data_IF_111057456892
#
_entry.id   IF_111057456892
#
_cell.length_a   1.000
_cell.length_b   1.000
_cell.length_c   1.000
_cell.angle_alpha   90.00
_cell.angle_beta   90.00
_cell.angle_gamma   90.00
#
_symmetry.space_group_name_H-M   'P 1'
#
loop_
_entity.id
_entity.type
_entity.pdbx_description
1 polymer ?
#
# COMPACT_ATOMS: atom_id res chain seq x y z
N UNK A 1 -16.67 72.55 15.18
CA UNK A 1 -17.13 71.57 14.53
C UNK A 1 -15.88 70.91 14.05
N UNK A 2 -14.87 71.37 13.57
CA UNK A 2 -13.38 70.70 13.03
C UNK A 2 -12.21 69.63 13.60
N UNK A 3 -13.01 69.85 15.31
CA UNK A 3 -11.91 68.74 15.90
C UNK A 3 -12.80 67.56 16.49
N UNK A 4 -13.82 67.32 16.15
CA UNK A 4 -14.32 66.21 16.29
C UNK A 4 -14.70 65.13 15.63
N UNK A 5 -14.39 65.27 14.14
CA UNK A 5 -14.37 64.29 12.94
C UNK A 5 -12.78 63.80 13.21
N UNK A 6 -11.64 64.82 13.40
CA UNK A 6 -10.45 64.03 13.20
C UNK A 6 -10.43 62.95 14.85
N UNK A 7 -11.46 62.92 15.28
CA UNK A 7 -11.32 61.65 16.05
C UNK A 7 -12.14 60.17 16.10
N UNK A 8 -12.83 61.03 14.50
CA UNK A 8 -13.64 59.57 14.44
C UNK A 8 -13.16 58.36 13.57
N UNK A 9 -12.14 59.83 12.64
CA UNK A 9 -11.18 58.69 11.35
C UNK A 9 -10.24 58.27 11.96
N UNK A 10 -9.34 58.14 12.97
CA UNK A 10 -8.62 57.80 13.62
C UNK A 10 -9.25 56.34 14.32
N UNK A 11 -10.17 56.45 15.39
CA UNK A 11 -10.87 55.22 15.23
C UNK A 11 -11.33 54.23 14.10
N UNK A 12 -11.68 54.91 13.53
CA UNK A 12 -11.76 54.11 12.07
C UNK A 12 -10.89 53.41 11.39
N UNK A 13 -9.53 53.84 11.50
CA UNK A 13 -8.22 53.63 10.72
C UNK A 13 -7.78 52.65 11.99
N UNK A 14 -8.02 52.44 13.03
CA UNK A 14 -7.27 51.23 14.61
C UNK A 14 -8.16 50.07 14.12
N UNK A 15 -9.55 49.88 14.08
CA UNK A 15 -10.38 48.72 13.45
C UNK A 15 -10.19 48.05 12.31
N UNK A 16 -9.53 48.56 11.47
CA UNK A 16 -9.56 47.98 9.78
C UNK A 16 -7.83 46.73 10.60
N UNK A 17 -6.58 46.92 11.13
CA UNK A 17 -5.62 46.56 11.62
C UNK A 17 -6.12 45.25 12.51
N UNK A 18 -7.30 45.01 12.56
CA UNK A 18 -7.66 43.64 13.52
C UNK A 18 -7.84 42.11 12.07
N UNK A 19 -7.91 42.82 11.06
CA UNK A 19 -8.52 41.49 10.13
C UNK A 19 -7.32 40.58 10.28
N UNK A 20 -7.77 39.78 11.25
CA UNK A 20 -6.88 38.42 11.34
C UNK A 20 -6.38 37.95 10.01
N UNK A 21 -5.16 37.91 9.69
CA UNK A 21 -4.84 37.22 8.72
C UNK A 21 -5.04 35.61 9.21
N UNK A 22 -5.80 35.18 8.32
CA UNK A 22 -6.03 33.94 8.48
C UNK A 22 -4.94 33.37 7.85
N UNK A 23 -4.12 33.03 8.24
CA UNK A 23 -2.57 32.49 7.87
C UNK A 23 -3.04 31.37 6.77
N UNK A 24 -3.06 31.61 5.21
CA UNK A 24 -2.83 30.19 4.35
C UNK A 24 -2.18 29.17 4.80
N UNK A 25 -2.88 27.60 4.80
CA UNK A 25 -2.33 26.90 5.47
C UNK A 25 -1.05 26.25 4.48
N UNK A 26 -0.11 25.17 5.01
CA UNK A 26 1.14 25.32 4.11
C UNK A 26 0.28 23.97 3.35
N UNK A 27 0.29 23.78 2.64
CA UNK A 27 0.24 23.37 1.30
C UNK A 27 1.60 22.27 1.28
N UNK A 28 0.74 20.50 1.27
CA UNK A 28 1.33 19.48 0.85
C UNK A 28 0.42 18.64 -0.22
N UNK A 29 0.99 17.77 -0.91
CA UNK A 29 0.86 17.01 -2.39
C UNK A 29 1.46 15.57 -1.80
N UNK A 30 0.59 14.66 -1.56
CA UNK A 30 0.71 13.49 -1.00
C UNK A 30 0.25 12.39 -1.87
N UNK A 31 1.23 11.45 -2.21
CA UNK A 31 1.29 10.41 -3.00
C UNK A 31 0.92 8.92 -2.13
N UNK A 32 0.37 8.16 -2.96
CA UNK A 32 -0.53 7.07 -2.18
C UNK A 32 -1.02 5.81 -2.79
N UNK A 33 -0.68 4.32 -2.30
CA UNK A 33 -1.06 3.42 -3.11
C UNK A 33 -1.98 2.46 -1.68
N UNK A 34 -2.10 3.24 -0.86
CA UNK A 34 -2.89 2.92 0.65
C UNK A 34 -4.96 3.01 -0.17
N UNK A 35 -5.12 1.94 0.35
CA UNK A 35 -6.57 1.95 0.08
C UNK A 35 -7.54 3.17 -0.06
N UNK A 36 -8.37 3.32 -0.97
CA UNK A 36 -9.20 4.64 -0.21
C UNK A 36 -10.21 4.29 1.57
N UNK A 37 -10.58 3.26 0.98
CA UNK A 37 -11.18 2.95 2.81
C UNK A 37 -10.30 3.51 3.58
N UNK A 38 -9.03 2.98 3.78
CA UNK A 38 -8.36 3.24 4.87
C UNK A 38 -7.71 4.88 5.03
N UNK A 39 -7.37 5.28 3.75
CA UNK A 39 -7.22 7.22 3.76
C UNK A 39 -8.28 8.06 4.26
N UNK A 40 -9.45 7.41 4.42
CA UNK A 40 -11.32 8.17 4.70
C UNK A 40 -10.91 7.65 5.96
N UNK A 41 -10.74 6.98 6.61
CA UNK A 41 -10.34 6.97 8.55
C UNK A 41 -9.25 7.58 8.85
N UNK A 42 -8.00 7.67 8.24
CA UNK A 42 -7.12 8.44 8.71
C UNK A 42 -6.56 10.01 8.19
N UNK A 43 -7.87 10.05 7.30
CA UNK A 43 -8.02 11.19 7.19
C UNK A 43 -8.36 12.28 9.19
N UNK A 44 -9.40 11.71 9.56
CA UNK A 44 -9.88 12.20 11.07
C UNK A 44 -8.54 12.55 11.88
N UNK A 45 -8.11 11.63 11.34
CA UNK A 45 -6.66 11.91 12.86
C UNK A 45 -5.66 13.03 12.19
N UNK A 46 -5.23 12.99 10.49
CA UNK A 46 -4.47 13.74 10.33
C UNK A 46 -4.50 15.13 10.35
N UNK A 47 -6.42 15.34 9.84
CA UNK A 47 -7.13 16.44 9.99
C UNK A 47 -6.79 17.08 11.29
N UNK A 48 -7.26 16.47 12.29
CA UNK A 48 -7.05 16.92 13.92
C UNK A 48 -5.85 17.25 14.53
N UNK A 49 -4.46 16.39 13.94
CA UNK A 49 -3.38 16.85 14.69
C UNK A 49 -2.31 17.61 13.44
N UNK A 50 -2.91 17.85 12.47
CA UNK A 50 -1.86 18.78 11.34
C UNK A 50 -3.01 19.62 10.80
N UNK A 51 -3.65 20.87 11.46
CA UNK A 51 -4.66 21.55 11.37
C UNK A 51 -4.70 22.74 10.50
N UNK A 52 -3.27 22.93 10.65
CA UNK A 52 -2.36 24.24 9.42
C UNK A 52 -2.03 24.07 8.43
N UNK A 53 -2.15 22.16 7.76
CA UNK A 53 -2.11 21.34 6.82
C UNK A 53 -2.97 21.32 5.97
N UNK A 54 -2.64 22.37 4.49
CA UNK A 54 -3.63 21.79 3.54
C UNK A 54 -3.13 20.28 2.41
N UNK A 55 -3.51 19.33 2.55
CA UNK A 55 -3.37 18.15 2.50
C UNK A 55 -3.52 17.80 1.50
N UNK A 56 -3.26 17.17 0.24
CA UNK A 56 -4.10 16.67 -1.12
C UNK A 56 -3.39 15.69 -1.21
N UNK A 57 -4.23 14.53 -1.12
CA UNK A 57 -3.94 13.22 -1.43
C UNK A 57 -4.38 12.81 -2.98
N UNK A 58 -3.11 12.00 -3.42
CA UNK A 58 -3.84 11.28 -4.87
C UNK A 58 -3.21 9.85 -4.63
N UNK A 59 -4.30 9.40 -4.81
CA UNK A 59 -4.28 7.75 -4.94
C UNK A 59 -4.34 6.37 -5.97
N UNK A 60 -3.01 6.19 -6.49
CA UNK A 60 -2.91 5.26 -7.49
C UNK A 60 -3.03 4.14 -7.15
N UNK A 61 -3.07 2.76 -7.75
CA UNK A 61 -2.09 1.64 -7.50
C UNK A 61 -0.87 1.65 -7.28
N UNK A 62 -0.07 1.29 -6.76
CA UNK A 62 1.23 0.54 -7.16
C UNK A 62 1.97 1.04 -8.32
N UNK A 63 1.51 0.16 -9.02
CA UNK A 63 2.84 0.16 -10.71
C UNK A 63 2.09 1.56 -11.23
N UNK A 64 0.85 1.67 -10.85
CA UNK A 64 0.09 3.07 -11.60
C UNK A 64 0.88 4.38 -11.06
N UNK A 65 1.45 4.56 -9.68
CA UNK A 65 1.61 5.52 -9.10
C UNK A 65 3.24 5.56 -9.35
N UNK A 66 3.99 4.52 -9.22
CA UNK A 66 5.55 4.33 -9.91
C UNK A 66 5.70 5.17 -11.03
N UNK A 67 4.76 4.65 -12.46
CA UNK A 67 5.01 4.93 -13.65
C UNK A 67 4.59 6.30 -13.55
N UNK A 68 3.90 6.87 -13.02
CA UNK A 68 3.29 8.37 -12.76
C UNK A 68 4.91 9.42 -12.64
N UNK A 69 5.47 8.68 -10.92
CA UNK A 69 6.92 9.54 -10.29
C UNK A 69 7.74 9.41 -11.69
N UNK A 70 7.74 8.29 -12.21
CA UNK A 70 8.95 8.55 -13.76
C UNK A 70 8.79 9.04 -14.26
N UNK A 71 7.07 9.42 -15.10
CA UNK A 71 7.40 10.64 -16.23
C UNK A 71 7.03 11.68 -15.34
N UNK A 72 7.10 12.29 -13.94
CA UNK A 72 6.90 13.28 -13.58
C UNK A 72 8.34 13.76 -13.28
N UNK A 73 9.77 12.82 -13.72
CA UNK A 73 10.64 12.75 -12.94
C UNK A 73 11.45 14.06 -12.98
N UNK A 74 11.16 14.62 -14.12
CA UNK A 74 12.24 16.08 -14.25
C UNK A 74 11.48 17.44 -13.30
N UNK A 75 10.16 17.03 -13.53
CA UNK A 75 9.42 17.98 -12.72
C UNK A 75 8.08 17.40 -11.65
N UNK A 76 8.50 16.93 -10.23
CA UNK A 76 7.87 16.42 -9.12
C UNK A 76 6.54 17.29 -9.12
N UNK A 77 5.25 16.31 -9.23
CA UNK A 77 3.93 16.89 -8.57
C UNK A 77 3.82 16.73 -7.45
N UNK A 78 4.44 15.86 -6.39
CA UNK A 78 4.05 15.35 -5.30
C UNK A 78 5.38 15.92 -4.62
N UNK A 79 5.17 15.73 -3.09
CA UNK A 79 6.27 16.13 -2.15
C UNK A 79 6.50 14.96 -1.02
N UNK A 80 5.96 14.34 -1.19
CA UNK A 80 6.35 12.85 -0.52
C UNK A 80 5.53 11.66 -0.79
N UNK A 81 5.94 10.08 -0.78
CA UNK A 81 5.01 9.42 -0.76
C UNK A 81 4.61 8.83 1.08
N UNK A 82 3.37 8.21 1.06
CA UNK A 82 2.76 7.92 1.98
C UNK A 82 2.06 6.66 1.77
N UNK A 83 2.77 5.29 2.43
CA UNK A 83 2.12 4.16 2.53
C UNK A 83 2.52 3.73 0.77
N UNK A 84 3.71 3.64 0.60
CA UNK A 84 4.07 2.82 -0.95
C UNK A 84 4.97 1.32 -0.62
N UNK A 85 4.77 0.56 -1.49
CA UNK A 85 5.48 -1.04 -1.47
C UNK A 85 7.29 -0.19 -1.19
N UNK A 86 7.79 -1.12 0.04
CA UNK A 86 8.98 -0.77 -0.44
C UNK A 86 9.81 -1.48 -0.99
N UNK A 87 9.49 -2.43 -2.17
CA UNK A 87 10.50 -3.10 -3.06
C UNK A 87 10.12 -2.12 -4.24
N UNK A 88 9.49 -1.18 -4.21
CA UNK A 88 9.27 0.15 -5.27
C UNK A 88 9.93 1.28 -5.18
N UNK A 89 10.13 1.28 -3.36
CA UNK A 89 11.18 2.44 -2.90
C UNK A 89 12.08 2.28 -2.97
N UNK A 90 12.95 0.97 -3.02
CA UNK A 90 14.44 0.23 -3.33
C UNK A 90 14.84 0.54 -4.32
N UNK A 91 14.12 0.70 -5.60
CA UNK A 91 14.02 0.91 -7.05
C UNK A 91 14.29 2.09 -7.22
N UNK A 92 13.00 3.19 -6.44
CA UNK A 92 13.34 4.58 -6.53
C UNK A 92 14.63 5.10 -5.72
N UNK A 93 15.11 4.71 -4.53
CA UNK A 93 16.45 4.71 -4.19
C UNK A 93 17.74 4.71 -5.14
N UNK A 94 17.58 3.57 -5.91
CA UNK A 94 18.84 3.58 -6.38
C UNK A 94 18.69 4.37 -7.67
N UNK A 95 17.50 4.75 -8.03
CA UNK A 95 17.12 5.93 -9.34
C UNK A 95 17.26 6.98 -8.68
N UNK A 96 17.41 7.32 -7.58
CA UNK A 96 17.66 8.51 -7.17
C UNK A 96 16.92 9.63 -6.73
N UNK A 97 15.83 9.11 -6.82
CA UNK A 97 14.04 10.05 -6.90
C UNK A 97 13.51 10.53 -5.17
N UNK A 98 14.03 9.64 -4.76
CA UNK A 98 13.65 10.08 -3.09
C UNK A 98 15.44 11.12 -2.05
N UNK A 99 14.89 11.74 -1.42
CA UNK A 99 15.40 12.60 -0.13
C UNK A 99 15.43 11.66 1.09
N UNK A 100 16.97 11.53 1.52
CA UNK A 100 16.69 11.15 2.54
C UNK A 100 16.33 12.23 4.04
N UNK A 101 15.59 11.58 4.50
CA UNK A 101 14.63 12.34 5.81
C UNK A 101 14.42 11.54 6.83
N UNK A 102 15.26 11.91 8.00
CA UNK A 102 14.60 11.41 9.39
C UNK A 102 13.60 11.75 10.01
N UNK A 103 12.53 11.20 10.11
CA UNK A 103 10.99 11.52 11.17
C UNK A 103 11.63 11.53 12.30
N UNK A 104 11.15 12.75 13.08
CA UNK A 104 11.66 12.93 14.45
C UNK A 104 10.63 11.65 15.39
N UNK A 105 11.40 10.94 16.42
CA UNK A 105 10.19 9.73 16.54
C UNK A 105 11.01 8.66 15.89
N UNK A 106 12.01 8.47 14.49
CA UNK A 106 12.24 6.82 13.98
C UNK A 106 12.88 6.45 14.69
N UNK A 107 13.56 6.76 15.71
CA UNK A 107 14.67 6.14 16.77
C UNK A 107 13.05 4.87 17.75
N UNK A 108 12.18 4.94 17.83
CA UNK A 108 11.10 4.25 18.52
C UNK A 108 10.69 3.09 17.75
N UNK A 109 10.64 3.10 16.68
CA UNK A 109 10.23 2.19 15.37
C UNK A 109 11.27 1.03 15.81
N UNK A 110 11.03 -0.56 14.81
CA UNK A 110 11.68 -1.16 14.61
C UNK A 110 12.96 -1.05 13.50
N UNK A 111 13.95 -1.24 13.63
CA UNK A 111 15.34 -0.69 12.93
C UNK A 111 14.95 -1.57 11.50
N UNK A 112 14.59 -2.61 11.69
CA UNK A 112 14.42 -3.56 10.16
C UNK A 112 13.10 -2.70 9.39
N UNK A 113 12.29 -1.95 9.84
CA UNK A 113 11.45 -1.18 8.56
C UNK A 113 11.92 -0.18 8.61
N UNK A 114 13.05 0.44 9.14
CA UNK A 114 13.90 1.92 8.95
C UNK A 114 15.11 2.18 7.67
N UNK A 115 15.36 2.25 6.57
CA UNK A 115 16.27 2.06 5.65
C UNK A 115 17.40 2.82 6.39
N UNK A 116 18.71 2.04 6.14
CA UNK A 116 19.97 2.63 6.86
C UNK A 116 20.37 4.32 6.48
N UNK A 117 20.35 5.12 5.95
CA UNK A 117 20.35 6.23 4.82
C UNK A 117 19.00 7.13 5.26
N UNK A 118 18.08 6.59 5.82
CA UNK A 118 16.70 7.18 6.07
C UNK A 118 15.87 7.67 4.71
N UNK A 119 15.84 7.26 3.68
CA UNK A 119 15.53 7.07 2.53
C UNK A 119 14.24 7.13 2.08
N UNK A 120 13.77 5.68 3.56
CA UNK A 120 12.46 5.82 3.29
C UNK A 120 12.64 5.03 5.08
N UNK A 121 10.72 5.08 5.67
CA UNK A 121 10.83 4.39 6.72
C UNK A 121 9.44 3.56 6.67
N UNK A 122 9.42 2.11 6.45
CA UNK A 122 8.39 1.42 7.08
C UNK A 122 7.04 1.85 7.76
N UNK A 123 5.83 2.13 7.69
CA UNK A 123 4.58 2.08 8.71
C UNK A 123 3.89 1.19 8.89
N UNK A 124 3.78 0.33 8.57
CA UNK A 124 3.59 -1.16 8.29
C UNK A 124 3.28 -2.31 7.54
N UNK A 125 2.60 -3.62 7.24
CA UNK A 125 2.74 -4.56 6.11
C UNK A 125 1.04 -5.65 6.47
N UNK A 126 1.18 -5.99 4.83
CA UNK A 126 0.05 -6.36 4.71
C UNK A 126 0.55 -7.92 4.00
N UNK A 127 -0.30 -9.31 4.31
CA UNK A 127 0.27 -10.58 4.22
C UNK A 127 -0.53 -10.91 2.76
N UNK A 128 0.29 -11.71 1.82
CA UNK A 128 -0.66 -11.94 0.75
C UNK A 128 -1.65 -13.40 1.07
N UNK A 129 -2.71 -13.01 0.33
CA UNK A 129 -4.20 -14.29 1.15
C UNK A 129 -4.58 -14.47 0.00
N UNK A 130 -5.25 -15.18 -0.21
CA UNK A 130 -6.68 -15.52 -0.98
C UNK A 130 -7.69 -15.41 0.02
N UNK A 131 -8.58 -14.89 -0.67
CA UNK A 131 -10.28 -14.67 -0.84
C UNK A 131 -10.96 -16.05 -1.33
N UNK A 132 -11.70 -16.84 -0.62
CA UNK A 132 -11.94 -17.87 -0.68
C UNK A 132 -13.48 -17.71 -0.68
N UNK A 133 -14.85 -18.06 -1.87
CA UNK A 133 -16.05 -17.95 -1.51
C UNK A 133 -16.38 -19.14 -1.11
N UNK A 134 -17.10 -19.28 0.03
CA UNK A 134 -17.30 -20.68 0.39
C UNK A 134 -18.95 -21.39 0.03
N UNK A 135 -19.37 -20.59 -0.40
CA UNK A 135 -20.69 -20.64 -1.52
C UNK A 135 -21.03 -20.90 -2.94
N UNK A 136 -19.61 -20.25 -3.12
CA UNK A 136 -18.93 -20.65 -4.45
C UNK A 136 -18.44 -21.90 -4.54
N UNK A 137 -17.68 -22.32 -3.64
CA UNK A 137 -17.03 -23.37 -3.51
C UNK A 137 -17.73 -24.67 -3.48
N UNK A 138 -18.81 -24.68 -2.78
CA UNK A 138 -19.85 -25.62 -2.39
C UNK A 138 -20.62 -25.83 -3.70
N UNK A 139 -21.21 -24.67 -4.32
CA UNK A 139 -22.24 -24.73 -5.24
C UNK A 139 -21.63 -25.49 -6.44
N UNK A 140 -20.35 -25.52 -7.37
CA UNK A 140 -19.07 -25.98 -7.74
C UNK A 140 -18.50 -27.53 -7.65
N UNK A 141 -19.38 -28.21 -6.27
CA UNK A 141 -18.24 -28.63 -5.68
C UNK A 141 -16.56 -29.32 -5.63
N UNK A 142 -15.89 -27.47 -5.42
CA UNK A 142 -14.60 -27.79 -5.48
C UNK A 142 -14.34 -27.83 -3.86
N UNK A 143 -12.49 -28.64 -3.77
CA UNK A 143 -12.65 -28.58 -2.67
C UNK A 143 -11.85 -27.46 -2.42
N UNK A 144 -11.73 -26.64 -0.88
CA UNK A 144 -10.84 -25.63 -0.31
C UNK A 144 -9.70 -25.54 -0.67
N UNK A 145 -8.80 -25.01 -1.45
CA UNK A 145 -7.58 -24.73 -1.75
C UNK A 145 -6.52 -24.18 -0.09
N UNK A 146 -5.13 -25.18 -0.15
CA UNK A 146 -4.80 -24.62 0.73
C UNK A 146 -3.44 -24.06 0.81
N UNK A 147 -3.37 -23.89 -0.87
CA UNK A 147 -2.35 -23.08 -1.12
C UNK A 147 -2.14 -23.07 -2.60
N UNK A 148 -1.20 -22.40 -3.32
CA UNK A 148 -0.89 -22.10 -4.56
C UNK A 148 -1.09 -23.33 -5.32
N UNK A 149 -0.03 -24.81 -5.44
CA UNK A 149 -0.66 -26.05 -5.54
C UNK A 149 -1.94 -26.25 -6.04
N UNK A 150 -2.57 -26.10 -5.25
CA UNK A 150 -4.70 -26.81 -5.30
C UNK A 150 -5.40 -25.98 -6.38
N UNK A 151 -4.69 -24.40 -6.51
CA UNK A 151 -5.08 -23.67 -7.46
C UNK A 151 -4.82 -23.88 -9.21
N UNK A 152 -3.56 -25.38 -8.96
CA UNK A 152 -3.45 -25.87 -10.61
C UNK A 152 -4.13 -26.84 -11.08
N UNK A 153 -5.47 -26.97 -10.02
CA UNK A 153 -6.23 -28.53 -10.21
C UNK A 153 -6.89 -27.44 -11.57
N UNK A 154 -7.20 -28.22 -12.69
CA UNK A 154 -8.19 -28.04 -13.59
C UNK A 154 -9.70 -27.82 -13.40
N UNK A 155 -10.28 -27.90 -12.35
CA UNK A 155 -11.36 -27.69 -11.41
C UNK A 155 -11.93 -26.19 -11.45
N UNK A 156 -10.14 -25.68 -11.23
CA UNK A 156 -10.79 -24.24 -10.81
C UNK A 156 -10.61 -23.01 -12.38
N UNK A 157 -10.40 -23.99 -13.36
CA UNK A 157 -10.28 -23.35 -14.53
C UNK A 157 -11.64 -21.71 -14.83
N UNK A 158 -11.13 -20.87 -14.85
CA UNK A 158 -11.11 -19.42 -15.11
C UNK A 158 -12.16 -19.04 -13.88
N UNK A 159 -12.14 -19.64 -12.91
CA UNK A 159 -12.44 -19.42 -11.37
C UNK A 159 -11.48 -18.47 -10.50
N UNK A 160 -10.57 -17.91 -11.05
CA UNK A 160 -9.43 -17.52 -10.15
C UNK A 160 -9.13 -15.97 -10.44
N UNK A 161 -9.16 -14.61 -9.60
CA UNK A 161 -9.63 -13.58 -9.97
C UNK A 161 -7.77 -13.30 -9.48
N UNK A 162 -6.86 -12.49 -9.83
CA UNK A 162 -5.22 -11.98 -9.77
C UNK A 162 -4.99 -10.99 -10.03
N UNK A 163 -4.15 -9.68 -9.20
CA UNK A 163 -4.10 -8.91 -9.68
C UNK A 163 -3.40 -8.72 -10.96
N UNK A 164 -3.01 -7.75 -11.24
CA UNK A 164 -2.23 -7.66 -12.90
C UNK A 164 -0.71 -7.14 -11.92
N UNK A 165 0.06 -8.25 -12.19
CA UNK A 165 1.51 -7.09 -11.52
C UNK A 165 2.18 -6.00 -12.08
N UNK A 166 1.95 -5.89 -13.37
CA UNK A 166 2.46 -4.23 -13.85
C UNK A 166 1.72 -3.12 -13.15
N UNK A 167 0.46 -3.24 -12.51
CA UNK A 167 -0.58 -2.38 -12.23
C UNK A 167 -0.44 -2.04 -11.17
N UNK A 168 -0.36 -3.14 -10.22
CA UNK A 168 -1.04 -4.00 -8.86
C UNK A 168 1.04 -4.32 -7.81
N UNK A 169 1.04 -3.33 -6.99
CA UNK A 169 1.75 -4.03 -5.58
C UNK A 169 2.05 -5.38 -5.16
N UNK A 170 0.50 -6.00 -4.95
CA UNK A 170 0.02 -7.22 -4.50
C UNK A 170 0.23 -8.27 -5.50
N UNK A 171 0.22 -7.96 -6.99
CA UNK A 171 0.01 -8.98 -8.18
C UNK A 171 1.42 -9.24 -8.25
N UNK A 172 2.48 -7.69 -8.27
CA UNK A 172 4.06 -8.18 -8.16
C UNK A 172 4.31 -8.99 -7.09
N UNK A 173 3.69 -8.62 -5.63
CA UNK A 173 4.10 -9.59 -4.65
C UNK A 173 3.54 -11.11 -4.80
N UNK A 174 2.74 -11.60 -5.13
CA UNK A 174 2.28 -12.69 -5.46
C UNK A 174 3.00 -13.49 -6.54
N UNK A 175 3.32 -12.94 -7.36
CA UNK A 175 4.27 -13.51 -9.03
C UNK A 175 5.69 -13.71 -8.09
N UNK A 176 5.96 -12.50 -7.47
CA UNK A 176 7.55 -12.51 -7.11
C UNK A 176 7.91 -13.41 -5.96
N UNK A 177 6.89 -13.38 -5.12
CA UNK A 177 6.91 -14.94 -3.91
C UNK A 177 6.99 -16.22 -4.30
N UNK A 178 6.22 -16.51 -5.70
CA UNK A 178 6.16 -17.62 -6.28
C UNK A 178 7.36 -17.99 -7.21
N UNK A 179 7.96 -16.59 -8.16
CA UNK A 179 9.68 -17.22 -8.40
C UNK A 179 10.51 -16.78 -7.60
N UNK A 180 10.55 -16.74 -6.39
CA UNK A 180 11.50 -16.72 -5.33
C UNK A 180 11.43 -18.25 -4.81
N UNK A 181 9.74 -18.53 -4.47
CA UNK A 181 9.92 -19.76 -3.85
C UNK A 181 10.87 -21.51 -4.38
N UNK A 182 10.45 -21.14 -6.48
CA UNK A 182 10.96 -21.92 -7.06
C UNK A 182 11.99 -21.50 -7.38
N UNK A 183 12.82 -20.52 -6.77
CA UNK A 183 14.58 -20.73 -7.25
C UNK A 183 14.75 -19.92 -8.18
N UNK A 184 14.28 -18.84 -8.86
CA UNK A 184 14.61 -18.02 -9.69
C UNK A 184 15.41 -16.78 -9.08
N UNK A 185 16.03 -16.61 -7.52
CA UNK A 185 17.15 -16.45 -6.87
C UNK A 185 18.39 -16.89 -7.31
N UNK A 186 17.98 -18.46 -7.79
CA UNK A 186 18.89 -19.25 -8.31
C UNK A 186 19.47 -19.68 -9.96
N UNK A 187 18.63 -18.98 -10.24
CA UNK A 187 18.18 -19.00 -11.83
C UNK A 187 17.14 -19.78 -12.64
N UNK A 188 16.46 -20.52 -11.47
CA UNK A 188 15.94 -21.94 -11.66
C UNK A 188 14.40 -20.81 -12.83
N UNK A 189 14.10 -21.59 -13.90
CA UNK A 189 12.64 -21.31 -14.72
C UNK A 189 11.25 -21.98 -13.42
N UNK A 190 11.80 -22.89 -12.84
CA UNK A 190 10.55 -23.42 -12.33
C UNK A 190 8.93 -22.69 -11.67
N UNK A 191 9.64 -21.36 -11.18
CA UNK A 191 8.50 -20.16 -11.07
C UNK A 191 7.48 -19.98 -12.15
N UNK A 192 7.99 -19.57 -13.40
CA UNK A 192 7.98 -18.87 -14.67
C UNK A 192 6.90 -20.29 -15.16
N UNK A 193 7.30 -21.22 -15.06
CA UNK A 193 6.32 -22.48 -15.53
C UNK A 193 5.27 -22.97 -14.63
N UNK A 194 5.47 -22.93 -12.93
CA UNK A 194 4.48 -22.90 -12.65
C UNK A 194 3.30 -21.56 -12.84
N UNK A 195 3.91 -20.41 -12.95
CA UNK A 195 2.84 -19.41 -12.97
C UNK A 195 1.96 -19.40 -14.98
N UNK A 196 2.96 -20.13 -16.15
CA UNK A 196 2.37 -21.12 -17.30
C UNK A 196 1.09 -21.91 -16.47
N UNK A 197 1.49 -22.76 -16.01
CA UNK A 197 0.27 -23.61 -15.40
C UNK A 197 -0.76 -22.83 -14.57
N UNK A 198 -0.75 -22.03 -13.58
CA UNK A 198 -1.30 -21.45 -12.50
C UNK A 198 -2.64 -20.28 -13.98
N UNK A 199 -1.75 -19.94 -15.04
CA UNK A 199 -2.24 -18.67 -16.03
C UNK A 199 -3.88 -19.98 -16.85
N UNK A 200 -3.68 -20.97 -16.98
CA UNK A 200 -4.71 -22.00 -17.55
C UNK A 200 -6.16 -21.59 -16.40
N UNK A 201 -6.03 -21.58 -15.45
CA UNK A 201 -7.40 -21.59 -14.43
C UNK A 201 -7.21 -20.39 -13.83
N UNK A 202 -6.70 -18.98 -14.48
CA UNK A 202 -7.10 -17.75 -14.43
C UNK A 202 -8.29 -17.26 -14.88
N UNK A 203 -9.31 -16.78 -14.62
CA UNK A 203 -10.25 -16.10 -15.00
C UNK A 203 -9.59 -14.51 -15.79
N UNK A 204 -9.59 -13.92 -14.85
CA UNK A 204 -8.97 -12.66 -14.79
C UNK A 204 -7.83 -11.70 -14.33
N UNK A 205 -6.77 -10.67 -15.07
CA UNK A 205 -5.82 -10.01 -14.47
C UNK A 205 -6.32 -8.60 -14.01
N UNK A 206 -6.62 -7.93 -13.19
CA UNK A 206 -7.22 -6.96 -12.52
C UNK A 206 -6.18 -5.82 -11.87
N UNK A 207 -6.39 -4.68 -12.29
CA UNK A 207 -5.29 -3.62 -11.89
C UNK A 207 -5.64 -3.56 -10.59
N UNK A 208 -6.37 -3.63 -9.69
CA UNK A 208 -6.51 -3.47 -8.22
C UNK A 208 -6.34 -4.52 -7.68
N UNK A 209 -5.32 -4.65 -6.57
CA UNK A 209 -4.94 -5.37 -5.44
C UNK A 209 -6.33 -5.73 -4.31
N UNK A 210 -7.37 -5.20 -4.36
CA UNK A 210 -8.03 -5.28 -3.67
C UNK A 210 -9.24 -6.32 -4.08
N UNK A 211 -9.42 -5.61 -5.45
CA UNK A 211 -10.73 -5.93 -6.37
C UNK A 211 -10.98 -7.46 -6.44
N UNK A 212 -9.96 -8.31 -6.65
CA UNK A 212 -10.02 -10.14 -6.75
C UNK A 212 -10.67 -10.08 -5.63
N UNK A 213 -10.41 -10.11 -4.42
CA UNK A 213 -11.12 -10.26 -3.09
C UNK A 213 -12.62 -9.97 -2.95
N UNK A 214 -13.03 -8.92 -3.49
CA UNK A 214 -14.29 -7.82 -3.55
C UNK A 214 -15.11 -8.73 -4.53
N UNK A 215 -14.84 -9.32 -5.98
CA UNK A 215 -15.60 -9.78 -6.60
C UNK A 215 -15.68 -11.30 -6.38
N UNK A 216 -14.48 -12.38 -5.60
CA UNK A 216 -14.99 -13.23 -5.07
C UNK A 216 -15.74 -13.34 -3.82
N UNK A 217 -15.62 -12.44 -3.30
CA UNK A 217 -17.24 -12.13 -1.56
C UNK A 217 -18.15 -11.47 -3.02
N UNK A 218 -18.69 -11.15 -3.75
CA UNK A 218 -19.56 -11.21 -4.80
C UNK A 218 -20.48 -12.05 -5.09
N UNK A 219 -18.89 -13.41 -5.39
CA UNK A 219 -19.37 -14.68 -6.38
C UNK A 219 -19.19 -14.31 -7.42
N UNK A 220 -18.37 -13.48 -7.98
CA UNK A 220 -18.20 -13.66 -9.59
C UNK A 220 -16.90 -14.61 -10.21
N UNK A 221 -16.38 -15.07 -9.02
CA UNK A 221 -14.86 -15.74 -8.49
C UNK A 221 -15.27 -16.91 -7.40
N UNK A 222 -14.47 -18.12 -7.66
CA UNK A 222 -14.19 -18.65 -6.21
C UNK A 222 -13.13 -18.54 -5.39
N UNK A 223 -12.06 -17.75 -5.66
CA UNK A 223 -10.90 -17.39 -5.13
C UNK A 223 -10.33 -16.20 -6.13
N UNK A 224 -9.93 -14.84 -4.94
CA UNK A 224 -9.21 -13.97 -5.50
C UNK A 224 -8.23 -13.88 -4.82
N UNK A 225 -6.99 -13.90 -5.28
CA UNK A 225 -5.57 -13.53 -4.84
C UNK A 225 -5.34 -12.62 -4.57
N UNK A 226 -5.66 -11.47 -3.08
CA UNK A 226 -5.45 -10.57 -2.56
C UNK A 226 -4.63 -10.46 -1.16
N UNK A 227 -5.00 -9.92 -0.33
CA UNK A 227 -4.35 -9.56 0.88
C UNK A 227 -5.24 -9.65 2.12
N UNK A 228 -4.39 -9.86 3.20
CA UNK A 228 -5.01 -10.14 4.37
C UNK A 228 -6.07 -9.09 4.90
N UNK A 229 -6.36 -7.72 5.20
CA UNK A 229 -7.32 -7.18 5.80
C UNK A 229 -8.22 -6.64 4.92
N UNK A 230 -8.44 -6.88 3.64
CA UNK A 230 -9.25 -6.70 2.67
C UNK A 230 -10.66 -8.66 2.65
N UNK A 231 -9.99 -9.46 2.94
CA UNK A 231 -10.47 -10.48 3.28
C UNK A 231 -11.06 -10.41 4.59
N UNK A 232 -10.47 -9.68 5.51
CA UNK A 232 -11.06 -9.27 6.75
C UNK A 232 -12.14 -8.74 6.67
N UNK A 233 -12.26 -7.66 6.01
CA UNK A 233 -12.94 -6.53 5.57
C UNK A 233 -14.52 -7.06 5.14
N UNK A 234 -14.47 -8.12 3.95
CA UNK A 234 -15.27 -8.48 3.07
C UNK A 234 -15.93 -9.43 4.38
N UNK A 235 -15.06 -10.14 4.62
CA UNK A 235 -15.67 -11.17 5.45
C UNK A 235 -16.46 -10.61 7.06
N UNK A 236 -15.88 -9.40 7.56
CA UNK A 236 -16.52 -8.52 7.93
C UNK A 236 -17.99 -7.99 8.06
N UNK A 237 -18.13 -7.77 6.48
CA UNK A 237 -19.19 -7.23 5.52
C UNK A 237 -20.56 -8.37 6.00
N UNK A 238 -20.00 -9.57 6.00
CA UNK A 238 -20.92 -10.89 5.82
C UNK A 238 -21.03 -11.93 5.09
N UNK A 239 -19.82 -11.56 4.28
CA UNK A 239 -19.55 -12.26 2.76
C UNK A 239 -19.53 -13.06 3.14
N UNK A 240 -19.93 -14.50 2.64
CA UNK A 240 -19.05 -15.87 2.85
C UNK A 240 -18.07 -16.30 2.42
N UNK A 241 -16.73 -15.56 3.01
CA UNK A 241 -15.33 -16.05 2.53
C UNK A 241 -14.49 -16.31 3.79
N UNK A 242 -14.01 -17.42 3.48
CA UNK A 242 -12.79 -17.51 4.03
C UNK A 242 -11.31 -16.62 4.05
N UNK A 243 -10.26 -17.08 4.75
CA UNK A 243 -9.19 -16.50 4.54
C UNK A 243 -8.59 -18.04 4.02
N UNK A 244 -7.33 -17.44 2.95
CA UNK A 244 -5.98 -18.95 3.08
C UNK A 244 -5.25 -18.62 2.57
N UNK A 245 -3.93 -18.41 3.82
CA UNK A 245 -2.75 -17.98 3.62
C UNK A 245 -1.69 -19.42 2.88
N UNK A 246 -0.89 -18.99 1.76
CA UNK A 246 -0.77 -20.22 1.06
C UNK A 246 0.05 -21.21 2.05
N UNK A 247 -0.07 -22.75 1.89
CA UNK A 247 1.02 -23.44 2.99
C UNK A 247 2.22 -23.42 2.56
N UNK A 248 2.78 -22.89 1.41
CA UNK A 248 3.71 -23.03 0.87
C UNK A 248 4.83 -22.24 1.58
N UNK A 249 4.06 -21.21 1.99
CA UNK A 249 4.21 -19.91 2.59
C UNK A 249 3.93 -18.70 1.83
N UNK A 250 3.46 -17.68 2.62
CA UNK A 250 2.56 -16.40 2.21
C UNK A 250 4.04 -15.77 1.69
N UNK A 251 3.60 -14.97 1.01
CA UNK A 251 4.47 -13.62 0.65
C UNK A 251 4.18 -12.32 1.66
N UNK A 252 4.46 -11.64 1.38
CA UNK A 252 3.93 -10.42 2.38
C UNK A 252 5.06 -9.18 2.08
N UNK A 253 4.20 -7.49 2.69
CA UNK A 253 5.18 -6.10 1.88
C UNK A 253 4.79 -5.74 2.98
N UNK A 254 5.80 -5.04 3.04
CA UNK A 254 6.03 -3.41 4.12
C UNK A 254 5.67 -2.54 3.01
N UNK A 255 4.52 -1.19 3.84
CA UNK A 255 4.07 -0.21 3.17
C UNK A 255 5.31 1.21 4.00
N UNK A 256 5.80 2.00 3.11
CA UNK A 256 6.59 2.82 3.65
C UNK A 256 6.71 4.41 3.30
N UNK A 257 7.01 5.27 4.40
CA UNK A 257 6.77 6.75 3.48
C UNK A 257 8.07 7.05 2.94
N UNK A 258 8.32 7.93 2.18
CA UNK A 258 9.54 8.96 1.77
C UNK A 258 9.41 10.03 0.70
N UNK A 259 10.32 11.20 1.26
CA UNK A 259 10.31 12.63 0.96
C UNK A 259 10.93 12.33 -0.76
N UNK A 260 9.83 12.62 -1.52
CA UNK A 260 10.47 13.00 -2.69
C UNK A 260 11.57 13.99 -3.34
N UNK A 261 12.62 13.41 -4.13
CA UNK A 261 13.39 14.19 -4.27
C UNK A 261 12.66 15.56 -5.16
N UNK A 262 12.83 17.10 -5.28
CA UNK A 262 12.36 17.81 -5.92
C UNK A 262 11.15 17.98 -5.46
N UNK A 263 10.83 17.69 -3.95
CA UNK A 263 9.33 18.30 -3.33
C UNK A 263 9.67 20.02 -3.13
N UNK A 264 8.23 20.12 -3.40
CA UNK A 264 8.65 21.87 -3.56
C UNK A 264 7.47 22.62 -2.07
N UNK A 265 6.92 22.10 -1.19
CA UNK A 265 6.37 21.74 0.39
C UNK A 265 7.29 21.58 1.15
N UNK A 266 8.53 21.45 0.81
CA UNK A 266 9.32 20.42 1.83
C UNK A 266 9.09 20.66 3.37
N UNK A 267 8.97 22.06 4.00
CA UNK A 267 8.28 22.24 5.58
C UNK A 267 7.04 21.24 5.77
N UNK A 268 6.18 21.47 5.25
CA UNK A 268 4.74 20.97 4.73
C UNK A 268 4.86 18.97 4.99
N UNK A 269 6.02 19.00 3.99
CA UNK A 269 5.88 17.28 3.77
C UNK A 269 6.77 16.75 4.89
N UNK A 270 8.03 17.73 5.15
CA UNK A 270 8.50 16.92 6.54
C UNK A 270 7.49 16.91 7.74
N UNK A 271 6.57 17.69 8.17
CA UNK A 271 5.49 17.42 8.79
C UNK A 271 4.82 16.71 8.93
N UNK A 272 4.43 16.47 7.42
CA UNK A 272 3.23 15.14 7.56
C UNK A 272 4.08 13.74 7.68
N UNK A 273 5.37 13.58 7.39
CA UNK A 273 5.91 12.49 7.37
C UNK A 273 6.35 12.59 8.59
N UNK A 274 6.47 13.00 9.68
CA UNK A 274 6.82 12.95 11.34
C UNK A 274 5.64 12.41 11.69
N UNK A 275 4.40 13.04 11.46
CA UNK A 275 2.95 12.92 11.83
C UNK A 275 3.00 11.52 11.15
N UNK A 276 2.89 10.62 10.07
CA UNK A 276 3.18 9.88 9.51
C UNK A 276 3.06 8.40 10.02
N UNK A 277 4.36 8.69 11.11
CA UNK A 277 4.91 7.91 12.08
C UNK A 277 5.18 7.52 13.63
N UNK A 278 4.05 8.50 13.97
CA UNK A 278 3.67 9.17 15.32
C UNK A 278 2.57 7.74 15.78
N UNK A 279 2.78 7.72 16.91
CA UNK A 279 1.98 6.69 17.89
C UNK A 279 0.47 6.85 17.79
N UNK A 280 -0.26 8.27 17.72
CA UNK A 280 -1.64 8.25 17.07
C UNK A 280 -1.65 7.80 15.18
N UNK A 281 -0.83 8.23 14.31
CA UNK A 281 -0.73 7.33 13.14
C UNK A 281 -1.03 5.55 12.88
N UNK A 282 0.15 5.42 13.50
CA UNK A 282 0.62 3.49 13.98
C UNK A 282 -0.83 3.12 14.56
N UNK A 283 -1.31 3.81 15.63
CA UNK A 283 -2.67 3.08 16.04
C UNK A 283 -3.92 3.53 15.12
N UNK A 284 -4.10 4.11 13.95
CA UNK A 284 -5.03 3.79 13.17
C UNK A 284 -4.71 3.33 12.14
N UNK A 285 -3.30 2.96 11.41
CA UNK A 285 -2.83 1.98 10.85
C UNK A 285 -3.94 0.76 11.29
N UNK A 286 -3.08 0.33 12.50
CA UNK A 286 -3.21 -1.14 13.28
C UNK A 286 -4.82 -1.18 13.05
N UNK A 287 -5.50 -0.29 12.92
CA UNK A 287 -7.16 -0.50 12.92
C UNK A 287 -7.58 -1.90 11.19
N UNK A 288 -7.12 -1.92 10.40
CA UNK A 288 -6.79 -2.29 9.15
C UNK A 288 -5.51 -3.44 8.95
N UNK A 289 -4.36 -3.00 9.04
CA UNK A 289 -3.11 -3.49 8.73
C UNK A 289 -3.05 -4.30 9.80
N UNK A 290 -1.84 -5.58 9.10
CA UNK A 290 -1.23 -6.53 9.98
C UNK A 290 -0.64 -6.74 11.51
N UNK A 291 0.10 -5.87 10.62
CA UNK A 291 1.02 -5.46 11.55
C UNK A 291 1.69 -3.72 11.69
N UNK A 292 1.95 -3.02 12.59
CA UNK A 292 2.83 -1.76 12.45
C UNK A 292 3.58 -1.88 13.11
N UNK A 293 4.82 -0.98 12.99
CA UNK A 293 6.48 -0.90 12.76
C UNK A 293 6.68 0.04 13.95
N UNK A 294 5.87 0.05 14.61
CA UNK A 294 5.83 1.06 16.10
C UNK A 294 5.87 -0.62 16.83
N UNK A 295 6.48 -1.06 17.53
CA UNK A 295 6.19 -1.88 18.91
C UNK A 295 5.52 -1.17 19.64
N UNK A 296 4.67 -2.55 20.41
CA UNK A 296 3.73 -2.52 20.84
C UNK A 296 2.16 -2.07 21.22
N UNK A 297 2.14 -1.82 19.44
CA UNK A 297 0.79 -1.40 18.53
C UNK A 297 -0.06 -2.73 18.85
N UNK A 298 -1.53 -2.72 19.40
CA UNK A 298 -2.06 -4.58 19.18
C UNK A 298 -2.05 -4.93 17.80
N UNK A 299 -2.56 -5.49 17.37
CA UNK A 299 -2.88 -6.16 16.10
C UNK A 299 -3.98 -6.76 15.93
N UNK A 300 -5.08 -6.38 14.89
CA UNK A 300 -6.44 -6.52 15.04
C UNK A 300 -6.81 -7.95 15.56
N UNK A 301 -8.00 -8.07 15.98
CA UNK A 301 -8.59 -9.56 16.50
C UNK A 301 -9.08 -10.22 15.91
N UNK A 302 -9.68 -9.58 14.53
CA UNK A 302 -10.10 -10.32 13.44
C UNK A 302 -9.19 -10.97 12.35
N UNK A 303 -7.48 -11.12 12.47
CA UNK A 303 -6.94 -11.53 11.57
C UNK A 303 -6.57 -12.57 12.45
N UNK A 304 -6.04 -13.82 11.44
CA UNK A 304 -5.31 -14.82 12.44
C UNK A 304 -4.18 -14.39 12.94
N UNK A 305 -3.61 -15.37 14.08
CA UNK A 305 -2.26 -14.99 14.54
C UNK A 305 -1.40 -15.39 13.81
N UNK A 306 0.05 -13.99 13.82
CA UNK A 306 0.60 -14.31 12.93
C UNK A 306 1.59 -15.53 12.95
N UNK A 307 1.84 -16.60 14.44
CA UNK A 307 2.08 -17.69 14.55
C UNK A 307 1.48 -18.77 13.75
N UNK A 308 0.25 -18.44 13.65
CA UNK A 308 -0.64 -19.41 12.64
C UNK A 308 -0.46 -19.43 11.19
N UNK A 309 0.50 -18.22 10.60
CA UNK A 309 0.96 -17.85 9.26
C UNK A 309 2.21 -18.41 8.75
N UNK A 310 2.74 -19.25 7.73
CA UNK A 310 3.74 -19.35 7.61
C UNK A 310 4.05 -18.23 6.53
N UNK A 311 5.12 -17.57 6.61
CA UNK A 311 5.50 -16.49 5.76
C UNK A 311 6.36 -16.67 5.36
N UNK A 312 7.03 -16.46 4.13
CA UNK A 312 8.23 -16.79 2.91
C UNK A 312 8.78 -15.98 3.26
N UNK A 313 10.57 -16.06 3.72
CA UNK A 313 11.11 -14.98 3.95
C UNK A 313 11.51 -14.22 2.31
N UNK A 314 10.92 -13.10 2.24
CA UNK A 314 10.65 -12.13 0.91
C UNK A 314 12.22 -11.22 1.09
N UNK A 315 12.94 -11.70 -0.23
CA UNK A 315 13.73 -10.87 -0.31
C UNK A 315 13.71 -9.60 -1.51
N UNK A 316 13.38 -8.85 -0.65
CA UNK A 316 12.81 -7.27 -1.04
C UNK A 316 13.86 -6.77 -2.48
N UNK A 317 15.59 -6.71 -1.96
CA UNK A 317 16.74 -6.32 -2.64
C UNK A 317 16.22 -6.80 -3.50
N UNK A 318 16.32 -8.10 -3.73
CA UNK A 318 16.21 -9.15 -5.06
C UNK A 318 14.90 -8.88 -6.12
N UNK A 319 13.37 -8.66 -5.33
CA UNK A 319 12.65 -8.15 -6.36
C UNK A 319 12.67 -6.55 -7.08
N UNK A 320 13.27 -5.99 -5.96
CA UNK A 320 13.79 -4.50 -6.29
C UNK A 320 14.58 -4.44 -7.98
N UNK A 321 15.77 -5.37 -7.63
CA UNK A 321 16.65 -5.75 -8.66
C UNK A 321 16.20 -5.82 -10.39
N UNK A 322 15.40 -6.97 -9.86
CA UNK A 322 15.18 -7.52 -11.16
C UNK A 322 13.15 -7.54 -11.17
N UNK A 323 12.83 -6.03 -10.85
CA UNK A 323 11.40 -5.63 -11.02
C UNK A 323 10.99 -5.80 -12.36
N UNK A 324 11.68 -4.85 -13.69
CA UNK A 324 11.16 -4.56 -14.75
C UNK A 324 11.57 -5.82 -15.64
N UNK A 325 12.52 -6.82 -15.09
CA UNK A 325 12.55 -7.68 -15.99
C UNK A 325 11.61 -9.04 -15.79
N UNK A 326 11.11 -8.76 -14.78
CA UNK A 326 10.31 -10.00 -13.89
C UNK A 326 8.69 -9.56 -14.86
N UNK A 327 8.18 -8.02 -14.81
CA UNK A 327 6.81 -7.48 -15.39
C UNK A 327 7.15 -7.38 -17.07
N UNK A 328 8.30 -7.35 -17.37
CA UNK A 328 8.30 -7.54 -19.20
C UNK A 328 8.80 -8.95 -19.30
N UNK A 329 9.04 -9.65 -18.76
CA UNK A 329 8.61 -11.59 -18.98
C UNK A 329 7.44 -11.74 -18.28
N UNK A 330 6.19 -11.41 -17.85
CA UNK A 330 5.55 -11.74 -17.44
C UNK A 330 4.05 -11.32 -18.28
N UNK A 331 4.68 -9.59 -19.12
CA UNK A 331 3.46 -9.25 -19.94
C UNK A 331 3.85 -10.19 -21.17
N UNK A 332 5.24 -10.75 -21.46
CA UNK A 332 5.34 -11.69 -22.84
C UNK A 332 4.24 -12.71 -22.94
N UNK A 333 4.42 -13.23 -21.82
CA UNK A 333 3.83 -14.60 -21.81
C UNK A 333 2.55 -14.41 -20.78
N UNK A 334 2.12 -13.54 -20.55
CA UNK A 334 0.42 -13.82 -20.11
C UNK A 334 -0.64 -12.72 -20.48
N UNK A 335 0.15 -11.35 -21.29
CA UNK A 335 -0.53 -10.65 -22.03
C UNK A 335 -0.53 -10.55 -23.16
N UNK A 336 -1.31 -11.27 -23.84
CA UNK A 336 -1.62 -11.63 -25.46
C UNK A 336 -2.56 -10.43 -25.55
#
# INVERSE_FOLDING_TARGET
>A
MKRKCLALMVCFLMVAFLSGSALAKDKVVVYTSLETDEIDKYREAYLKDLPDLEIHIIRLSTGELGARMLAERANPQADLIWGWAVTNLEDFVTKGMVEPYKPKGVEKLDKKFVHSGFSYVGIDMYIAAFCVNTKVMKEKGLPMPKGWNDLLDPKFKGLIAMPNPAASGTGFLQISSILQMYGAKEGKEDGWEFLKKLDKNMGQYIKSGSRPAKMTASGEFAVGASFDFVVAEQKKQGFPVEFVFPIEGAGYEVEANALLKGAKNLAAAKKFLDWAISEGAMKEYSKFKYGVTLPGIPTRPDLPKFSEIKLYPMDFAWQAKNRDEILKKWETLFLK
#
